data_IF_444361385046
#
_entry.id   IF_444361385046
#
_cell.length_a   1.000
_cell.length_b   1.000
_cell.length_c   1.000
_cell.angle_alpha   90.00
_cell.angle_beta   90.00
_cell.angle_gamma   90.00
#
_symmetry.space_group_name_H-M   'P 1'
#
loop_
_entity.id
_entity.type
_entity.pdbx_description
1 polymer ?
#
# COMPACT_ATOMS: atom_id res chain seq x y z
N UNK A 1 13.96 -31.76 13.36
CA UNK A 1 13.08 -31.78 14.15
C UNK A 1 12.59 -30.19 14.83
N UNK A 2 11.21 -30.23 14.34
CA UNK A 2 10.64 -29.04 14.76
C UNK A 2 10.26 -28.42 13.96
N UNK A 3 8.87 -28.01 13.75
CA UNK A 3 7.95 -27.00 12.98
C UNK A 3 7.94 -26.82 11.93
N UNK A 4 8.00 -28.22 11.06
CA UNK A 4 7.16 -28.37 9.41
C UNK A 4 5.80 -28.03 9.16
N UNK A 5 5.01 -28.14 10.59
CA UNK A 5 3.56 -28.44 10.05
C UNK A 5 2.98 -27.99 11.52
N UNK A 6 2.67 -26.44 11.51
CA UNK A 6 1.63 -25.85 12.65
C UNK A 6 0.59 -25.99 11.90
N UNK A 7 -0.10 -27.09 12.28
CA UNK A 7 -1.67 -27.33 11.66
C UNK A 7 -2.63 -27.67 12.44
N UNK A 8 -3.54 -27.08 12.42
CA UNK A 8 -5.00 -27.41 13.80
C UNK A 8 -5.77 -27.47 12.66
N UNK A 9 -6.49 -28.64 13.98
CA UNK A 9 -7.54 -29.14 13.47
C UNK A 9 -8.82 -28.01 13.46
N UNK A 10 -9.75 -28.15 12.42
CA UNK A 10 -11.03 -27.81 12.53
C UNK A 10 -11.99 -28.53 12.73
N UNK A 11 -12.90 -28.52 14.35
CA UNK A 11 -13.68 -29.03 13.93
C UNK A 11 -15.04 -29.12 13.53
N UNK A 12 -15.16 -28.12 13.52
CA UNK A 12 -16.36 -27.39 12.42
C UNK A 12 -16.29 -27.57 10.92
N UNK A 13 -15.33 -28.15 10.35
CA UNK A 13 -15.39 -28.28 9.04
C UNK A 13 -14.29 -29.73 8.64
N UNK A 14 -14.35 -30.88 9.76
CA UNK A 14 -14.13 -31.71 10.06
C UNK A 14 -12.69 -31.86 9.30
N UNK A 15 -11.70 -30.83 9.29
CA UNK A 15 -10.63 -31.00 8.28
C UNK A 15 -9.30 -30.42 9.01
N UNK A 16 -8.05 -30.70 8.75
CA UNK A 16 -7.03 -30.05 8.84
C UNK A 16 -6.39 -29.06 8.51
N UNK A 17 -6.38 -27.87 8.90
CA UNK A 17 -6.16 -26.23 8.39
C UNK A 17 -4.60 -25.52 8.94
N UNK A 18 -3.81 -25.57 8.18
CA UNK A 18 -2.97 -24.61 7.98
C UNK A 18 -3.32 -23.37 8.25
N UNK A 19 -2.76 -22.73 9.65
CA UNK A 19 -2.94 -21.11 9.89
C UNK A 19 -2.60 -20.34 8.97
N UNK A 20 -3.74 -19.54 7.95
CA UNK A 20 -3.37 -18.39 7.27
C UNK A 20 -2.39 -17.54 7.94
N UNK A 21 -1.27 -17.37 7.97
CA UNK A 21 -0.77 -16.04 8.74
C UNK A 21 -1.19 -15.06 8.02
N UNK A 22 -1.88 -14.27 9.39
CA UNK A 22 -2.39 -12.90 8.72
C UNK A 22 -1.68 -12.11 7.52
N UNK A 23 -2.11 -11.42 6.83
CA UNK A 23 -1.35 -10.88 5.50
C UNK A 23 -0.88 -9.39 5.63
N UNK A 24 -1.01 -9.11 7.52
CA UNK A 24 -0.62 -7.51 7.20
C UNK A 24 0.37 -8.01 7.21
N UNK A 25 1.43 -8.54 7.33
CA UNK A 25 2.99 -8.98 7.61
C UNK A 25 3.75 -9.03 5.63
N UNK A 26 2.27 -9.09 4.48
CA UNK A 26 2.90 -9.17 3.37
C UNK A 26 2.75 -7.64 2.70
N UNK A 27 1.83 -6.87 3.11
CA UNK A 27 1.83 -5.47 2.91
C UNK A 27 3.21 -4.45 3.60
N UNK A 28 3.46 -4.82 4.00
CA UNK A 28 4.21 -3.93 5.23
C UNK A 28 5.69 -4.68 4.87
N UNK A 29 5.89 -5.74 4.01
CA UNK A 29 7.08 -6.29 3.50
C UNK A 29 7.05 -5.80 1.82
N UNK A 30 5.79 -5.24 1.21
CA UNK A 30 5.89 -5.03 -0.30
C UNK A 30 5.67 -3.18 0.42
N UNK A 31 5.70 -2.60 1.20
CA UNK A 31 6.19 -1.45 1.23
C UNK A 31 7.99 -0.92 1.44
N UNK A 32 8.56 -1.87 2.44
CA UNK A 32 9.70 -2.07 2.75
C UNK A 32 10.35 -2.48 1.59
N UNK A 33 10.48 -2.90 0.45
CA UNK A 33 10.95 -3.54 -0.68
C UNK A 33 10.60 -2.59 -1.85
N UNK A 34 9.37 -1.84 -1.66
CA UNK A 34 9.11 -0.70 -2.46
C UNK A 34 9.44 0.47 -2.26
N UNK A 35 10.73 1.06 -1.36
CA UNK A 35 10.61 1.76 -0.91
C UNK A 35 11.38 2.99 -2.46
N UNK A 36 11.62 2.80 -3.31
CA UNK A 36 11.95 3.17 -4.37
C UNK A 36 10.76 4.02 -5.10
N UNK A 37 10.11 2.96 -5.50
CA UNK A 37 8.60 3.03 -5.78
C UNK A 37 7.97 4.15 -5.19
N UNK A 38 7.40 4.17 -3.76
CA UNK A 38 7.03 5.11 -2.53
C UNK A 38 7.89 6.28 -3.12
N UNK A 39 9.09 6.44 -3.05
CA UNK A 39 9.72 7.58 -3.18
C UNK A 39 8.99 8.83 -4.79
N UNK A 40 8.92 7.50 -5.90
CA UNK A 40 8.61 8.01 -6.88
C UNK A 40 7.49 8.75 -7.25
N UNK A 41 6.63 7.89 -6.01
CA UNK A 41 4.70 8.09 -6.38
C UNK A 41 4.57 9.03 -5.70
N UNK A 42 5.22 9.65 -4.42
CA UNK A 42 5.52 11.30 -3.71
C UNK A 42 6.41 12.07 -4.64
N UNK A 43 6.84 11.97 -5.32
CA UNK A 43 7.30 13.12 -6.19
C UNK A 43 6.54 13.45 -7.40
N UNK A 44 5.97 12.37 -7.88
CA UNK A 44 4.23 12.50 -8.69
C UNK A 44 3.43 13.01 -8.22
N UNK A 45 3.08 12.90 -7.01
CA UNK A 45 2.10 13.30 -5.65
C UNK A 45 2.23 15.12 -5.64
N UNK A 46 3.66 15.44 -5.61
CA UNK A 46 4.12 17.18 -4.83
C UNK A 46 4.13 17.53 -6.55
N UNK A 47 4.85 17.24 -7.44
CA UNK A 47 4.97 17.91 -9.28
C UNK A 47 3.53 18.16 -9.46
N UNK A 48 2.53 16.98 -9.50
CA UNK A 48 0.86 17.27 -9.78
C UNK A 48 0.31 18.24 -8.97
N UNK A 49 0.57 18.53 -7.21
CA UNK A 49 -0.42 19.77 -6.44
C UNK A 49 0.35 20.77 -6.94
N UNK A 50 1.44 20.76 -7.11
CA UNK A 50 2.06 22.39 -7.83
C UNK A 50 1.75 22.89 -9.03
N UNK A 51 1.50 21.80 -9.88
CA UNK A 51 1.03 22.07 -11.47
C UNK A 51 -0.53 22.73 -11.09
N UNK A 52 -1.37 21.62 -10.78
CA UNK A 52 -2.77 22.11 -9.78
C UNK A 52 -2.72 23.79 -9.44
N UNK A 53 -2.11 23.82 -8.31
CA UNK A 53 -1.69 25.15 -7.48
C UNK A 53 -1.71 26.21 -8.61
N UNK A 54 -0.24 26.24 -9.26
CA UNK A 54 -0.17 26.90 -10.71
C UNK A 54 -1.54 27.28 -11.60
N UNK A 55 -1.90 26.47 -12.34
CA UNK A 55 -3.56 26.07 -12.96
C UNK A 55 -4.38 26.70 -12.34
N UNK A 56 -4.36 26.55 -11.27
CA UNK A 56 -5.31 27.55 -10.36
C UNK A 56 -5.28 28.98 -10.16
N UNK A 57 -3.94 29.04 -10.04
CA UNK A 57 -3.52 30.96 -9.66
C UNK A 57 -3.93 31.45 -11.02
N UNK A 58 -3.51 30.68 -12.10
CA UNK A 58 -3.34 31.69 -13.43
C UNK A 58 -4.97 31.77 -13.75
N UNK A 59 -5.45 30.32 -13.57
CA UNK A 59 -7.58 30.66 -13.93
C UNK A 59 -7.51 31.95 -13.00
N UNK A 60 -7.27 31.80 -11.65
CA UNK A 60 -8.12 33.21 -10.98
C UNK A 60 -7.52 34.27 -11.59
N UNK A 61 -6.28 34.53 -11.49
CA UNK A 61 -5.55 35.72 -12.57
C UNK A 61 -6.15 36.19 -13.46
N UNK A 62 -6.81 35.17 -14.49
CA UNK A 62 -7.29 35.84 -15.59
C UNK A 62 -8.83 35.85 -15.75
N UNK A 63 -9.11 35.36 -14.63
CA UNK A 63 -10.72 35.86 -14.34
C UNK A 63 -10.60 37.35 -13.83
N UNK A 64 -9.88 37.96 -13.33
CA UNK A 64 -9.39 39.14 -12.15
C UNK A 64 -8.86 39.82 -13.36
N UNK A 65 -8.89 39.52 -14.27
CA UNK A 65 -8.33 40.68 -15.43
C UNK A 65 -9.66 40.91 -16.22
#
# INVERSE_FOLDING_TARGET
>A
MGDIFNVKYNEKLDRLEIPKKKSAIGLWKFVKKHKFFSSILLSLFIFLGINFYLIFSFMKILENI
#
